data_IF_426720461262
#
_entry.id   IF_426720461262
#
_cell.length_a   1.000
_cell.length_b   1.000
_cell.length_c   1.000
_cell.angle_alpha   90.00
_cell.angle_beta   90.00
_cell.angle_gamma   90.00
#
_symmetry.space_group_name_H-M   'P 1'
#
loop_
_entity.id
_entity.type
_entity.pdbx_description
1 polymer ?
#
# COMPACT_ATOMS: atom_id res chain seq x y z
N UNK A 1 31.86 -21.12 13.32
CA UNK A 1 29.98 -20.28 14.08
C UNK A 1 29.79 -19.09 13.05
N UNK A 2 28.64 -19.22 11.70
CA UNK A 2 27.82 -20.41 12.05
C UNK A 2 27.29 -20.45 10.52
N UNK A 3 26.66 -20.89 9.58
CA UNK A 3 27.09 -21.04 7.82
C UNK A 3 25.65 -20.67 7.65
N UNK A 4 25.18 -19.82 6.94
CA UNK A 4 23.77 -19.50 6.42
C UNK A 4 22.91 -20.49 6.16
N UNK A 5 21.68 -20.63 6.57
CA UNK A 5 21.07 -21.51 5.87
C UNK A 5 20.58 -21.24 4.62
N UNK A 6 20.94 -22.36 3.90
CA UNK A 6 20.86 -22.68 2.29
C UNK A 6 19.50 -23.19 1.95
N UNK A 7 18.43 -21.91 1.36
CA UNK A 7 17.00 -22.44 1.15
C UNK A 7 16.87 -23.19 0.38
N UNK A 8 16.82 -24.47 0.12
CA UNK A 8 16.57 -25.35 -0.91
C UNK A 8 15.59 -25.28 -1.13
N UNK A 9 14.93 -24.89 -2.65
CA UNK A 9 13.47 -25.07 -2.90
C UNK A 9 13.20 -26.25 -3.10
N UNK A 10 12.30 -26.79 -2.32
CA UNK A 10 11.76 -28.40 -2.99
C UNK A 10 10.96 -27.89 -3.71
N UNK A 11 10.50 -28.29 -4.89
CA UNK A 11 9.79 -28.20 -5.93
C UNK A 11 9.21 -29.48 -5.61
N UNK A 12 8.05 -29.64 -4.47
CA UNK A 12 7.68 -30.94 -4.16
C UNK A 12 6.27 -30.95 -4.97
N UNK A 13 6.49 -31.98 -6.43
CA UNK A 13 5.39 -32.37 -7.02
C UNK A 13 4.48 -33.07 -6.77
N UNK A 14 3.07 -32.55 -5.82
CA UNK A 14 2.29 -33.35 -5.74
C UNK A 14 1.70 -34.67 -5.73
N UNK A 15 2.15 -36.14 -5.64
CA UNK A 15 1.87 -37.30 -6.20
C UNK A 15 1.11 -38.33 -5.17
N UNK A 16 0.28 -37.29 -4.63
CA UNK A 16 -1.24 -37.42 -3.79
C UNK A 16 -1.93 -38.27 -5.36
N UNK A 17 -2.38 -39.64 -5.23
CA UNK A 17 -2.50 -40.55 -4.60
C UNK A 17 -2.03 -42.21 -4.82
N UNK A 18 -0.87 -42.75 -4.59
CA UNK A 18 -1.07 -43.61 -4.67
C UNK A 18 -0.86 -44.76 -3.51
N UNK A 19 -2.43 -45.42 -3.36
CA UNK A 19 -2.82 -46.19 -2.80
C UNK A 19 -1.94 -47.44 -3.03
N UNK A 20 -0.91 -48.32 -2.75
CA UNK A 20 -0.57 -49.72 -3.14
C UNK A 20 -1.60 -50.58 -2.14
N UNK A 21 -2.55 -51.06 -2.71
CA UNK A 21 -2.67 -52.61 -2.38
C UNK A 21 -3.94 -53.44 -2.65
N UNK A 22 -3.58 -54.68 -3.75
CA UNK A 22 -4.52 -55.39 -3.70
C UNK A 22 -4.94 -55.47 -5.50
N UNK A 23 -4.78 -56.26 -6.67
CA UNK A 23 -4.99 -57.28 -7.09
C UNK A 23 -5.81 -56.73 -8.37
N UNK A 24 -5.62 -57.41 -9.45
CA UNK A 24 -6.19 -57.77 -10.45
C UNK A 24 -5.39 -57.21 -11.85
N UNK A 25 -5.34 -58.71 -12.93
CA UNK A 25 -4.75 -58.52 -14.28
C UNK A 25 -5.37 -57.66 -15.47
N UNK A 26 -4.79 -56.96 -15.86
CA UNK A 26 -5.46 -55.99 -17.19
C UNK A 26 -4.99 -54.97 -18.29
N UNK A 27 -4.66 -55.54 -19.04
CA UNK A 27 -4.02 -55.33 -20.68
C UNK A 27 -4.54 -53.52 -20.68
N UNK A 28 -3.17 -52.71 -20.22
CA UNK A 28 -3.97 -51.44 -20.61
C UNK A 28 -2.12 -50.68 -20.05
N UNK A 29 -1.69 -50.22 -21.15
CA UNK A 29 -0.68 -49.28 -21.11
C UNK A 29 -0.87 -48.19 -20.51
N UNK A 30 -1.45 -47.34 -19.82
CA UNK A 30 -1.36 -46.09 -18.71
C UNK A 30 -0.32 -45.77 -18.78
N UNK A 31 0.36 -45.04 -19.69
CA UNK A 31 1.16 -44.36 -19.77
C UNK A 31 0.82 -43.17 -19.01
N UNK A 32 1.79 -43.29 -17.55
CA UNK A 32 1.28 -42.19 -16.78
C UNK A 32 1.51 -41.02 -17.50
N UNK A 33 1.18 -40.10 -17.82
CA UNK A 33 0.52 -38.74 -18.20
C UNK A 33 1.22 -37.95 -17.38
N UNK A 34 3.13 -37.70 -18.06
CA UNK A 34 3.49 -36.59 -16.70
C UNK A 34 2.87 -35.68 -16.97
N UNK A 35 2.22 -34.93 -16.06
CA UNK A 35 1.48 -33.81 -16.07
C UNK A 35 2.93 -32.31 -16.42
N UNK A 36 2.39 -31.97 -17.70
CA UNK A 36 3.47 -30.78 -18.06
C UNK A 36 3.48 -29.75 -17.11
N UNK A 37 4.89 -29.38 -16.97
CA UNK A 37 4.66 -28.23 -16.01
C UNK A 37 4.75 -26.77 -16.52
N UNK A 38 4.55 -26.71 -17.76
CA UNK A 38 4.14 -25.40 -18.61
C UNK A 38 3.14 -25.71 -19.48
N UNK A 39 1.74 -25.13 -19.36
CA UNK A 39 0.61 -25.59 -20.39
C UNK A 39 1.14 -24.95 -21.67
N UNK A 40 0.76 -25.29 -22.86
CA UNK A 40 0.84 -25.11 -24.44
C UNK A 40 0.68 -22.94 -24.13
N UNK A 41 -0.22 -22.88 -23.36
CA UNK A 41 -0.67 -21.37 -23.52
C UNK A 41 0.30 -20.98 -22.50
N UNK A 42 1.61 -21.31 -21.87
CA UNK A 42 2.38 -20.26 -20.97
C UNK A 42 2.12 -20.09 -19.70
N UNK A 43 0.68 -20.94 -19.34
CA UNK A 43 0.66 -21.15 -18.00
C UNK A 43 1.34 -22.04 -17.16
N UNK A 44 1.97 -21.81 -16.35
CA UNK A 44 2.86 -22.74 -15.31
C UNK A 44 1.92 -23.90 -14.20
N UNK A 45 1.76 -24.98 -14.61
CA UNK A 45 1.17 -26.11 -13.66
C UNK A 45 1.57 -26.49 -12.56
N UNK A 46 2.50 -25.65 -11.75
CA UNK A 46 3.36 -25.68 -10.97
C UNK A 46 2.25 -24.52 -9.24
N UNK A 47 1.31 -25.94 -8.68
CA UNK A 47 0.88 -25.12 -7.76
C UNK A 47 1.77 -24.87 -6.27
N UNK A 48 2.26 -24.45 -5.64
CA UNK A 48 3.08 -24.40 -4.73
C UNK A 48 2.16 -24.52 -3.68
N UNK A 49 1.70 -25.46 -3.12
CA UNK A 49 0.62 -25.73 -1.85
C UNK A 49 1.53 -25.54 -0.55
N UNK A 50 1.20 -24.62 0.55
CA UNK A 50 1.61 -24.90 1.58
C UNK A 50 3.03 -23.76 2.77
N UNK A 51 3.05 -22.36 1.91
CA UNK A 51 4.22 -21.75 2.24
C UNK A 51 3.71 -21.46 3.26
N UNK A 52 3.76 -21.44 3.97
CA UNK A 52 3.52 -21.23 5.88
C UNK A 52 4.26 -19.94 5.75
N UNK A 53 3.35 -18.45 5.79
CA UNK A 53 4.15 -17.09 6.23
C UNK A 53 4.19 -16.48 4.88
N UNK A 54 2.65 -16.66 3.43
CA UNK A 54 2.90 -16.06 2.56
C UNK A 54 3.13 -14.60 2.68
N UNK A 55 2.15 -13.87 3.60
CA UNK A 55 1.58 -12.91 3.70
C UNK A 55 2.90 -11.94 4.54
N UNK A 56 3.71 -12.59 5.12
CA UNK A 56 4.94 -11.80 5.64
C UNK A 56 6.06 -11.57 4.69
N UNK A 57 6.06 -12.57 3.93
CA UNK A 57 6.92 -13.11 2.17
C UNK A 57 6.09 -11.48 1.51
N UNK A 58 4.89 -11.67 0.94
CA UNK A 58 4.35 -10.41 0.42
C UNK A 58 4.41 -8.92 0.55
N UNK A 59 4.58 -8.70 2.08
CA UNK A 59 4.65 -7.64 2.70
C UNK A 59 6.32 -7.32 2.96
N UNK A 60 7.17 -8.17 2.46
CA UNK A 60 8.39 -8.25 2.67
C UNK A 60 8.93 -7.06 1.30
N UNK A 61 8.33 -7.61 0.26
CA UNK A 61 8.11 -6.58 -1.15
C UNK A 61 6.84 -6.09 -1.24
N UNK A 62 6.73 -5.07 -0.54
CA UNK A 62 5.37 -4.24 -1.42
C UNK A 62 5.31 -3.51 -3.13
N UNK A 63 6.61 -3.07 -3.36
CA UNK A 63 6.73 -2.64 -4.78
C UNK A 63 6.20 -4.17 -5.38
N UNK A 64 7.05 -5.13 -5.66
CA UNK A 64 6.43 -6.15 -6.42
C UNK A 64 5.62 -6.76 -6.26
N UNK A 65 4.88 -6.68 -4.87
CA UNK A 65 3.02 -7.38 -4.63
C UNK A 65 2.17 -6.24 -5.54
N UNK A 66 2.60 -4.58 -5.11
CA UNK A 66 1.84 -3.66 -5.87
C UNK A 66 1.58 -4.04 -7.18
N UNK A 67 2.48 -4.31 -8.03
CA UNK A 67 2.88 -4.48 -9.11
C UNK A 67 1.81 -5.67 -10.07
N UNK A 68 1.93 -6.69 -9.39
CA UNK A 68 1.32 -7.75 -9.55
C UNK A 68 -0.17 -7.72 -9.45
N UNK A 69 -0.46 -6.77 -8.91
CA UNK A 69 -1.62 -6.79 -8.18
C UNK A 69 -3.05 -6.22 -8.90
N UNK A 70 -4.10 -6.84 -9.13
CA UNK A 70 -5.08 -6.67 -10.14
C UNK A 70 -5.31 -4.95 -10.02
N UNK A 71 -6.30 -4.29 -11.39
CA UNK A 71 -6.12 -3.02 -11.63
C UNK A 71 -7.03 -2.89 -10.37
N UNK A 72 -8.48 -3.40 -9.94
CA UNK A 72 -9.38 -2.94 -9.45
C UNK A 72 -8.55 -2.93 -7.99
N UNK A 73 -7.96 -4.13 -7.59
CA UNK A 73 -7.60 -3.63 -6.35
C UNK A 73 -6.16 -2.47 -6.23
N UNK A 74 -5.41 -2.08 -6.97
CA UNK A 74 -4.28 -1.39 -7.22
C UNK A 74 -5.22 0.24 -7.09
N UNK A 75 -6.44 0.38 -7.90
CA UNK A 75 -7.28 1.70 -7.23
C UNK A 75 -7.80 1.80 -6.27
N UNK A 76 -8.16 0.54 -5.55
CA UNK A 76 -8.70 0.92 -4.16
C UNK A 76 -7.83 1.28 -3.11
N UNK A 77 -6.83 0.52 -3.35
CA UNK A 77 -5.60 0.63 -2.22
C UNK A 77 -5.14 2.22 -2.34
N UNK A 78 -4.89 2.58 -3.91
CA UNK A 78 -4.43 4.12 -3.85
C UNK A 78 -5.18 5.10 -2.99
N UNK A 79 -6.98 5.23 -3.88
CA UNK A 79 -7.75 5.65 -3.13
C UNK A 79 -7.76 5.87 -1.39
N UNK A 80 -7.72 4.34 -0.79
CA UNK A 80 -7.71 4.14 0.82
C UNK A 80 -6.51 4.84 1.58
N UNK A 81 -5.23 4.76 0.52
CA UNK A 81 -3.98 5.58 1.16
C UNK A 81 -4.50 6.76 0.89
N UNK A 82 -4.82 7.33 -0.17
CA UNK A 82 -5.15 9.33 0.29
C UNK A 82 -5.93 9.54 0.78
N UNK A 83 -6.59 9.17 1.33
CA UNK A 83 -7.64 9.13 2.29
C UNK A 83 -7.56 8.29 3.97
N UNK A 84 -6.45 7.52 3.88
CA UNK A 84 -5.27 7.67 5.19
C UNK A 84 -4.57 8.55 5.07
N UNK A 85 -4.21 8.72 4.41
CA UNK A 85 -3.00 10.18 4.32
C UNK A 85 -3.55 11.38 5.24
N UNK A 86 -4.66 12.04 4.30
CA UNK A 86 -5.57 12.95 4.94
C UNK A 86 -6.05 12.83 6.47
N UNK A 87 -7.08 11.33 6.54
CA UNK A 87 -6.68 11.72 8.40
C UNK A 87 -5.32 11.38 8.85
N UNK A 88 -4.49 11.25 8.37
CA UNK A 88 -3.10 11.19 9.26
C UNK A 88 -2.71 12.60 9.87
N UNK A 89 -2.53 12.91 8.54
CA UNK A 89 -2.13 14.33 8.62
C UNK A 89 -3.20 15.55 8.98
N UNK A 90 -4.35 15.39 9.06
CA UNK A 90 -5.79 16.00 9.94
C UNK A 90 -5.13 15.69 11.16
N UNK A 91 -5.11 14.90 11.41
CA UNK A 91 -4.77 14.28 13.33
C UNK A 91 -3.46 14.77 13.87
N UNK A 92 -2.62 15.31 12.63
CA UNK A 92 -1.20 15.86 12.73
C UNK A 92 -1.40 17.13 12.98
N UNK A 93 -2.12 18.17 11.80
CA UNK A 93 -2.37 19.29 12.14
C UNK A 93 -3.44 19.70 13.53
N UNK A 94 -4.30 18.25 13.81
CA UNK A 94 -5.14 19.28 14.91
C UNK A 94 -4.60 18.77 16.08
N UNK A 95 -3.36 17.81 16.33
CA UNK A 95 -2.91 17.48 17.64
C UNK A 95 -1.59 18.84 17.54
N UNK A 96 -0.92 19.54 16.52
CA UNK A 96 -0.38 20.15 16.28
C UNK A 96 -1.03 21.86 17.07
N UNK A 97 -2.96 22.18 17.13
CA UNK A 97 -3.42 23.23 17.26
C UNK A 97 -3.39 23.17 18.59
N UNK A 98 -3.77 21.46 19.07
CA UNK A 98 -3.98 21.38 20.52
C UNK A 98 -3.05 21.46 21.48
N UNK A 99 -1.61 21.20 21.31
CA UNK A 99 -0.15 21.52 21.93
C UNK A 99 0.17 22.98 21.69
N UNK A 100 -0.41 23.84 20.46
CA UNK A 100 0.07 25.41 20.51
C UNK A 100 -1.29 26.21 21.17
N UNK A 101 -2.57 24.92 21.70
CA UNK A 101 -3.42 25.82 22.52
C UNK A 101 -4.77 26.51 21.73
N UNK A 102 -4.63 26.88 20.39
CA UNK A 102 -5.53 27.22 18.89
C UNK A 102 -6.58 27.06 19.33
N UNK A 103 -7.10 25.81 20.21
CA UNK A 103 -8.47 25.50 20.01
C UNK A 103 -9.45 26.29 20.96
N UNK A 104 -10.67 26.95 20.78
CA UNK A 104 -11.08 27.70 20.94
C UNK A 104 -11.56 26.78 22.42
N UNK A 105 -11.80 25.94 23.22
CA UNK A 105 -11.63 25.13 24.71
C UNK A 105 -11.02 26.17 25.36
N UNK A 106 -9.78 26.59 24.86
CA UNK A 106 -9.08 27.49 25.98
C UNK A 106 -8.86 29.03 26.45
N UNK A 107 -9.75 29.51 25.57
CA UNK A 107 -9.88 31.27 26.00
C UNK A 107 -9.04 31.77 25.58
N UNK A 108 -8.54 31.30 24.17
CA UNK A 108 -7.07 32.12 23.69
C UNK A 108 -7.37 34.02 24.33
N UNK A 109 -6.48 34.43 24.60
CA UNK A 109 -6.31 36.05 25.31
C UNK A 109 -5.90 36.55 24.03
N UNK A 110 -6.86 37.82 23.43
CA UNK A 110 -6.87 38.56 22.71
C UNK A 110 -5.56 38.91 22.00
N UNK A 111 -4.45 38.53 21.89
CA UNK A 111 -2.82 38.46 21.14
C UNK A 111 -2.56 37.17 21.51
N UNK A 112 -3.38 36.10 21.49
CA UNK A 112 -2.51 34.81 20.59
C UNK A 112 -2.54 34.65 19.10
N UNK A 113 -1.97 34.47 18.64
CA UNK A 113 -1.90 34.48 17.43
C UNK A 113 -1.47 32.75 16.90
N UNK A 114 -2.92 32.65 16.11
CA UNK A 114 -2.78 31.09 15.63
C UNK A 114 -1.96 30.68 14.54
N UNK A 115 -1.11 29.17 14.55
CA UNK A 115 -0.51 28.71 13.36
C UNK A 115 -1.39 28.61 12.31
N UNK A 116 -2.68 28.69 12.05
CA UNK A 116 -3.50 27.98 11.13
C UNK A 116 -4.82 28.42 11.71
N UNK A 117 -5.59 30.00 10.50
CA UNK A 117 -6.42 30.41 10.90
C UNK A 117 -7.81 29.26 10.53
N UNK A 118 -8.78 29.61 11.49
CA UNK A 118 -10.37 28.61 11.26
C UNK A 118 -9.89 27.14 11.51
N UNK A 119 -8.94 26.76 12.40
CA UNK A 119 -8.89 25.64 12.19
C UNK A 119 -9.22 24.97 14.01
N UNK A 120 -10.42 24.70 14.38
CA UNK A 120 -11.19 24.76 15.46
C UNK A 120 -11.68 23.43 15.70
N UNK A 121 -11.20 22.45 14.85
CA UNK A 121 -11.95 21.04 15.00
C UNK A 121 -11.23 20.23 14.05
N UNK A 122 -11.97 18.73 14.80
CA UNK A 122 -10.90 17.58 13.79
C UNK A 122 -11.43 18.11 12.49
N UNK A 123 -12.77 18.10 12.06
CA UNK A 123 -12.87 18.18 11.00
C UNK A 123 -12.64 19.13 9.78
N UNK A 124 -12.42 20.79 10.56
CA UNK A 124 -11.49 21.38 9.86
C UNK A 124 -10.44 21.31 9.83
N UNK A 125 -9.64 20.34 10.94
CA UNK A 125 -8.21 20.04 10.59
C UNK A 125 -7.98 18.86 9.18
N UNK A 126 -9.07 18.00 9.46
CA UNK A 126 -9.04 17.37 8.17
C UNK A 126 -9.25 17.88 6.82
N UNK A 127 -10.38 18.69 6.46
CA UNK A 127 -10.21 19.57 5.36
C UNK A 127 -9.22 20.53 4.44
N UNK A 128 -8.67 21.30 6.27
CA UNK A 128 -7.06 21.62 5.60
C UNK A 128 -6.11 20.94 5.21
N UNK A 129 -5.98 19.47 5.51
CA UNK A 129 -4.88 18.54 5.15
C UNK A 129 -5.28 18.11 3.61
N UNK A 130 -6.50 18.19 3.37
CA UNK A 130 -7.05 17.38 2.44
C UNK A 130 -6.64 18.36 1.35
N UNK A 131 -7.09 19.53 1.40
CA UNK A 131 -6.77 21.12 0.91
C UNK A 131 -5.17 21.10 -0.08
N UNK A 132 -4.60 21.00 1.26
CA UNK A 132 -3.21 21.22 0.75
C UNK A 132 -2.31 20.06 0.77
N UNK A 133 -2.94 18.75 0.62
CA UNK A 133 -2.47 17.71 -0.19
C UNK A 133 -2.88 17.67 -1.40
N UNK A 134 -4.31 18.33 -1.65
CA UNK A 134 -4.48 17.81 -2.98
C UNK A 134 -4.06 19.31 -4.04
N UNK A 135 -3.43 20.22 -2.99
CA UNK A 135 -3.22 21.72 -3.70
C UNK A 135 -4.98 22.18 -3.95
N UNK A 136 -5.66 22.54 -4.13
CA UNK A 136 -6.82 23.08 -4.26
C UNK A 136 -6.43 24.16 -2.87
N UNK A 137 -6.31 24.47 -2.10
CA UNK A 137 -6.04 25.78 -1.89
C UNK A 137 -6.98 26.78 -1.75
N UNK A 138 -8.38 26.57 -1.19
CA UNK A 138 -9.24 27.36 -1.38
C UNK A 138 -9.08 28.76 -0.32
N UNK A 139 -8.18 28.80 0.18
CA UNK A 139 -8.02 29.75 0.90
C UNK A 139 -8.48 30.68 2.05
N UNK A 140 -9.62 29.90 2.99
CA UNK A 140 -10.30 30.09 4.07
C UNK A 140 -9.45 29.67 4.75
N UNK A 141 -8.36 28.85 4.91
CA UNK A 141 -7.83 27.99 6.37
C UNK A 141 -6.48 28.49 5.53
N UNK A 142 -5.69 29.10 6.42
CA UNK A 142 -3.88 29.74 5.88
C UNK A 142 -3.40 29.56 7.20
N UNK A 143 -1.91 29.02 6.72
CA UNK A 143 -0.72 29.18 7.84
C UNK A 143 -0.33 30.59 7.89
N UNK A 144 -0.08 30.87 9.31
CA UNK A 144 0.60 31.85 9.79
C UNK A 144 2.30 32.10 10.02
N UNK A 145 2.77 32.87 10.09
CA UNK A 145 4.33 32.70 10.28
C UNK A 145 5.12 32.52 11.29
N UNK A 146 3.93 32.38 12.64
CA UNK A 146 3.98 32.50 13.74
C UNK A 146 4.81 31.21 14.64
N UNK A 147 4.43 29.75 13.76
CA UNK A 147 4.66 28.48 14.43
C UNK A 147 5.98 28.05 12.54
N UNK A 148 6.57 27.85 13.18
CA UNK A 148 7.93 26.97 12.26
C UNK A 148 7.35 25.70 12.48
N UNK A 149 6.92 25.25 13.72
CA UNK A 149 6.34 23.52 13.51
C UNK A 149 5.32 23.31 12.42
N UNK A 150 4.42 24.58 12.06
CA UNK A 150 3.39 24.36 11.01
C UNK A 150 4.23 24.08 9.63
N UNK A 151 4.50 25.16 9.38
CA UNK A 151 5.67 25.51 8.03
C UNK A 151 6.21 23.60 7.92
N UNK A 152 7.39 23.19 8.91
CA UNK A 152 8.26 22.21 9.05
C UNK A 152 6.91 20.75 8.33
N UNK A 153 6.03 21.15 9.28
CA UNK A 153 4.29 19.68 8.91
C UNK A 153 3.98 19.82 7.51
N UNK A 154 3.90 21.09 6.88
CA UNK A 154 3.52 21.64 5.72
C UNK A 154 4.54 20.72 4.95
N UNK A 155 6.33 21.33 4.84
CA UNK A 155 6.88 20.79 4.07
C UNK A 155 7.03 19.15 3.92
N UNK A 156 7.10 18.72 5.22
CA UNK A 156 6.81 17.02 5.10
C UNK A 156 5.71 16.31 4.39
N UNK A 157 4.45 17.30 4.55
CA UNK A 157 2.95 16.98 3.61
C UNK A 157 3.57 17.22 1.95
N UNK A 158 3.73 17.66 1.60
CA UNK A 158 3.93 18.20 0.62
C UNK A 158 5.57 16.76 -0.36
N UNK A 159 6.62 16.70 0.59
CA UNK A 159 7.27 15.35 0.31
C UNK A 159 6.82 14.48 0.32
N UNK A 160 5.45 14.24 1.10
CA UNK A 160 4.96 12.69 0.88
C UNK A 160 4.20 12.56 -0.44
N UNK A 161 3.38 13.60 0.09
CA UNK A 161 2.27 14.13 -1.00
C UNK A 161 3.35 13.52 -2.90
N UNK A 162 3.67 14.69 -2.98
CA UNK A 162 4.92 14.32 -4.51
C UNK A 162 5.26 13.08 -4.80
N UNK A 163 5.87 12.16 -3.47
CA UNK A 163 6.30 11.34 -3.69
C UNK A 163 5.31 9.79 -4.27
N UNK A 164 4.23 9.68 -3.39
CA UNK A 164 2.72 9.32 -3.74
C UNK A 164 2.30 9.70 -5.16
N UNK A 165 2.15 10.77 -5.84
CA UNK A 165 1.52 11.39 -7.47
C UNK A 165 3.17 10.23 -7.77
N UNK A 166 4.04 10.44 -7.82
CA UNK A 166 5.20 10.00 -9.04
C UNK A 166 4.79 8.47 -8.87
N UNK A 167 4.85 7.78 -7.46
CA UNK A 167 4.13 6.56 -7.74
C UNK A 167 3.28 6.03 -8.49
N UNK A 168 1.84 6.46 -8.05
CA UNK A 168 0.72 6.61 -8.80
C UNK A 168 0.92 6.64 -10.39
N UNK A 169 1.64 7.85 -10.95
CA UNK A 169 1.85 7.66 -12.29
C UNK A 169 2.70 7.22 -12.79
N UNK A 170 3.50 6.35 -12.26
CA UNK A 170 4.13 5.32 -12.63
C UNK A 170 4.24 3.97 -12.70
N UNK A 171 3.33 3.92 -12.25
CA UNK A 171 2.14 2.36 -11.99
C UNK A 171 1.74 2.62 -12.97
N UNK A 172 0.48 3.92 -13.23
CA UNK A 172 -0.55 3.54 -14.14
C UNK A 172 0.23 3.93 -15.64
N UNK A 173 2.05 4.59 -15.66
CA UNK A 173 2.16 4.87 -17.21
C UNK A 173 2.78 2.99 -17.35
N UNK A 174 3.48 2.26 -16.57
CA UNK A 174 4.09 1.28 -17.18
C UNK A 174 3.11 0.08 -17.30
N UNK A 175 1.66 0.41 -16.46
CA UNK A 175 0.24 -1.12 -17.31
C UNK A 175 -0.05 -0.59 -18.25
N UNK A 176 0.08 0.88 -18.66
CA UNK A 176 -0.45 1.73 -20.01
C UNK A 176 0.90 0.96 -20.83
N UNK A 177 1.83 1.23 -20.91
CA UNK A 177 3.05 0.74 -21.96
C UNK A 177 2.64 -0.68 -22.07
N UNK A 178 2.66 -1.23 -20.66
CA UNK A 178 2.67 -2.78 -21.09
C UNK A 178 1.55 -3.66 -22.27
N UNK A 179 0.42 -3.06 -21.86
CA UNK A 179 -1.33 -2.52 -22.60
C UNK A 179 -0.68 -2.43 -24.16
N UNK A 180 0.19 -1.20 -24.52
CA UNK A 180 0.24 -0.78 -25.49
C UNK A 180 1.55 -1.99 -26.45
N UNK A 181 2.31 -2.69 -25.53
CA UNK A 181 2.86 -3.67 -26.28
C UNK A 181 3.04 -5.11 -26.43
N UNK A 182 1.37 -5.38 -26.30
CA UNK A 182 0.75 -6.27 -26.10
C UNK A 182 -0.23 -6.49 -27.28
#
# INVERSE_FOLDING_TARGET
LTPAPQKVCHSQTQTDILKPLLGGAGHGSQVARRRRVLTKDGRSNVRIEHVSGRGALYLRDPWTTFVDMQWRYKLVLFSATFVGTWFTFGMLWYLLALVHGDLLEFDPPANHSMCVMQMQTLTAAFLFSLETQTTIGYGYRCITEECPSAIVLLIIQLLITTAMEIFITGTFLAKVCIHLLT
#
